data_IF_095268448969
#
_entry.id   IF_095268448969
#
_cell.length_a   1.000
_cell.length_b   1.000
_cell.length_c   1.000
_cell.angle_alpha   90.00
_cell.angle_beta   90.00
_cell.angle_gamma   90.00
#
_symmetry.space_group_name_H-M   'P 1'
#
loop_
_entity.id
_entity.type
_entity.pdbx_description
1 polymer ?
#
# COMPACT_ATOMS: atom_id res chain seq x y z
N UNK A 1 -17.42 13.44 -19.80
CA UNK A 1 -16.39 12.30 -19.23
C UNK A 1 -15.07 12.54 -19.64
N UNK A 2 -15.03 12.21 -21.12
CA UNK A 2 -13.74 12.19 -21.17
C UNK A 2 -12.31 13.64 -20.96
N UNK A 3 -13.40 15.03 -21.29
CA UNK A 3 -12.15 15.83 -20.96
C UNK A 3 -12.12 16.08 -19.60
N UNK A 4 -12.91 15.36 -18.64
CA UNK A 4 -12.72 16.13 -17.46
C UNK A 4 -11.37 14.81 -17.34
N UNK A 5 -11.77 13.29 -17.24
CA UNK A 5 -10.24 12.40 -17.53
C UNK A 5 -9.36 12.85 -17.95
N UNK A 6 -8.97 13.62 -18.95
CA UNK A 6 -8.02 14.07 -19.62
C UNK A 6 -7.48 15.20 -18.71
N UNK A 7 -8.03 16.12 -17.99
CA UNK A 7 -7.16 17.08 -16.97
C UNK A 7 -7.00 16.03 -15.68
N UNK A 8 -7.59 15.31 -15.02
CA UNK A 8 -7.29 14.66 -14.61
C UNK A 8 -5.64 14.05 -14.40
N UNK A 9 -5.54 13.02 -15.53
CA UNK A 9 -4.42 12.64 -16.15
C UNK A 9 -3.37 13.67 -16.19
N UNK A 10 -3.94 14.97 -16.71
CA UNK A 10 -2.23 16.04 -16.68
C UNK A 10 -2.17 16.31 -15.54
N UNK A 11 -3.03 16.74 -13.99
CA UNK A 11 -3.08 16.99 -12.86
C UNK A 11 -1.86 15.68 -12.14
N UNK A 12 -2.26 14.80 -12.58
CA UNK A 12 -1.15 13.67 -11.62
C UNK A 12 -0.07 13.25 -12.56
N UNK A 13 0.16 13.83 -13.53
CA UNK A 13 1.12 13.51 -14.38
C UNK A 13 2.16 14.86 -14.37
N UNK A 14 1.19 15.95 -14.20
CA UNK A 14 2.27 17.03 -14.17
C UNK A 14 3.02 16.91 -12.57
N UNK A 15 2.20 16.47 -11.65
CA UNK A 15 2.90 16.24 -10.26
C UNK A 15 3.71 15.44 -9.90
N UNK A 16 3.63 14.64 -10.67
CA UNK A 16 4.79 13.68 -11.33
C UNK A 16 6.03 13.65 -11.48
N UNK A 17 5.90 14.13 -12.75
CA UNK A 17 7.01 14.60 -13.38
C UNK A 17 7.49 16.20 -12.80
N UNK A 18 6.68 16.87 -11.99
CA UNK A 18 7.31 17.72 -11.25
C UNK A 18 8.46 17.33 -9.97
N UNK A 19 7.47 15.86 -8.75
CA UNK A 19 8.04 15.32 -8.56
C UNK A 19 9.67 14.76 -9.22
N UNK A 20 9.52 14.42 -10.18
CA UNK A 20 10.84 13.64 -10.36
C UNK A 20 11.73 14.54 -11.20
N UNK A 21 11.17 16.10 -11.88
CA UNK A 21 12.35 17.10 -12.10
C UNK A 21 12.92 17.52 -10.78
N UNK A 22 12.16 17.42 -9.73
CA UNK A 22 13.09 18.24 -8.23
C UNK A 22 13.71 16.69 -7.82
N UNK A 23 13.71 15.47 -7.99
CA UNK A 23 14.30 14.71 -7.46
C UNK A 23 15.92 14.26 -8.35
N UNK A 24 15.45 14.87 -10.05
CA UNK A 24 16.48 14.69 -10.82
C UNK A 24 17.72 16.06 -10.40
N UNK A 25 17.19 16.91 -10.23
CA UNK A 25 17.93 17.38 -9.41
C UNK A 25 18.48 18.17 -8.40
N UNK A 26 18.43 17.34 -7.18
CA UNK A 26 19.08 16.97 -6.33
C UNK A 26 20.45 15.81 -6.42
N UNK A 27 20.40 15.67 -7.61
CA UNK A 27 21.86 14.42 -7.96
C UNK A 27 22.33 15.45 -8.45
N UNK A 28 23.68 15.20 -7.50
CA UNK A 28 25.31 16.38 -8.19
C UNK A 28 25.28 15.71 -9.57
N UNK A 29 25.12 14.65 -9.68
CA UNK A 29 26.20 14.52 -11.26
C UNK A 29 25.13 14.80 -12.66
N UNK A 30 23.63 14.75 -12.38
CA UNK A 30 22.65 14.60 -13.29
C UNK A 30 22.07 16.07 -13.15
N UNK A 31 22.13 17.09 -11.72
CA UNK A 31 21.87 18.35 -11.73
C UNK A 31 22.22 19.24 -13.17
N UNK A 32 23.49 19.08 -13.88
CA UNK A 32 23.81 19.88 -14.00
C UNK A 32 23.49 19.96 -15.90
N UNK A 33 22.55 18.45 -16.29
CA UNK A 33 22.24 18.35 -17.23
C UNK A 33 20.17 19.26 -17.17
N UNK A 34 19.96 19.66 -16.06
CA UNK A 34 18.68 19.96 -16.06
C UNK A 34 18.56 21.48 -15.64
N UNK A 35 19.96 22.28 -15.01
CA UNK A 35 19.71 23.81 -14.80
C UNK A 35 18.90 24.39 -15.92
N UNK A 36 19.09 23.77 -16.76
CA UNK A 36 18.56 24.86 -18.08
C UNK A 36 16.91 24.46 -18.45
N UNK A 37 16.63 23.45 -17.95
CA UNK A 37 15.09 23.20 -17.98
C UNK A 37 14.70 23.77 -16.99
N UNK A 38 14.14 24.61 -18.10
CA UNK A 38 12.77 25.35 -17.28
C UNK A 38 11.48 24.53 -17.56
N UNK A 39 10.80 24.78 -16.43
CA UNK A 39 9.31 24.52 -16.34
C UNK A 39 8.49 24.62 -17.59
N UNK A 40 9.30 25.78 -18.83
CA UNK A 40 8.68 25.33 -20.09
C UNK A 40 8.11 24.30 -21.01
N UNK A 41 9.07 23.20 -20.68
CA UNK A 41 8.34 21.75 -20.78
C UNK A 41 7.30 21.42 -21.04
N UNK A 42 6.45 22.03 -20.04
CA UNK A 42 5.08 22.23 -20.41
C UNK A 42 3.90 23.21 -21.08
N UNK A 43 4.94 23.43 -22.03
CA UNK A 43 4.02 23.96 -23.49
C UNK A 43 3.52 22.67 -24.72
N UNK A 44 3.89 21.76 -24.13
CA UNK A 44 3.51 20.11 -24.98
C UNK A 44 2.34 19.64 -24.43
N UNK A 45 1.19 20.34 -23.97
CA UNK A 45 -0.18 19.90 -23.66
C UNK A 45 -0.71 19.18 -23.97
N UNK A 46 -0.76 18.48 -25.45
CA UNK A 46 -1.26 17.49 -25.83
C UNK A 46 -0.60 15.98 -25.72
N UNK A 47 1.03 16.57 -26.03
CA UNK A 47 1.49 15.29 -25.68
C UNK A 47 2.06 14.80 -23.96
N UNK A 48 1.89 16.13 -23.43
CA UNK A 48 1.78 15.17 -21.89
C UNK A 48 0.56 14.34 -21.55
N UNK A 49 -0.58 14.78 -22.54
CA UNK A 49 -1.86 14.38 -21.93
C UNK A 49 -1.95 12.77 -22.40
N UNK A 50 -0.95 12.50 -23.83
CA UNK A 50 -0.90 10.83 -24.27
C UNK A 50 -0.01 10.07 -23.08
N UNK A 51 1.39 11.06 -23.13
CA UNK A 51 2.29 10.35 -22.06
C UNK A 51 1.42 10.39 -21.08
N UNK A 52 0.91 10.89 -19.96
CA UNK A 52 -0.05 10.74 -18.85
C UNK A 52 -0.43 9.03 -19.15
N UNK A 53 -1.43 9.27 -20.19
CA UNK A 53 -2.06 8.03 -19.96
C UNK A 53 -1.46 6.81 -20.34
N UNK A 54 -0.47 6.61 -21.08
CA UNK A 54 0.56 5.64 -21.32
C UNK A 54 0.89 5.27 -20.12
N UNK A 55 1.43 6.53 -19.45
CA UNK A 55 2.58 6.10 -18.30
C UNK A 55 1.67 5.44 -17.27
N UNK A 56 0.28 6.01 -16.86
CA UNK A 56 -0.52 5.86 -16.05
C UNK A 56 -1.43 4.51 -16.47
N UNK A 57 -1.62 3.72 -17.30
CA UNK A 57 -1.79 2.20 -18.08
C UNK A 57 -0.60 1.51 -17.23
N UNK A 58 0.95 2.00 -17.74
CA UNK A 58 1.90 0.78 -17.22
C UNK A 58 1.96 0.54 -15.64
N UNK A 59 1.78 2.16 -14.73
CA UNK A 59 1.77 2.12 -13.51
C UNK A 59 0.89 1.23 -12.99
N UNK A 60 -0.08 1.40 -13.83
CA UNK A 60 -1.40 0.88 -13.11
C UNK A 60 -1.13 -0.85 -13.32
N UNK A 61 -0.55 -0.87 -14.28
CA UNK A 61 -0.93 -2.79 -14.99
C UNK A 61 0.64 -2.87 -14.06
N UNK A 62 1.95 -2.59 -14.04
CA UNK A 62 2.64 -2.86 -12.91
C UNK A 62 2.44 -3.48 -11.34
N UNK A 63 1.78 -2.26 -10.94
CA UNK A 63 1.27 -2.32 -9.22
C UNK A 63 0.08 -3.54 -9.59
N UNK A 64 -0.65 -3.82 -10.35
CA UNK A 64 -1.50 -5.13 -10.80
C UNK A 64 -0.95 -6.42 -10.70
N UNK A 65 0.03 -6.15 -11.66
CA UNK A 65 0.83 -7.87 -11.78
C UNK A 65 1.66 -7.80 -10.66
N UNK A 66 2.47 -6.77 -9.92
CA UNK A 66 2.94 -6.93 -8.65
C UNK A 66 2.28 -7.39 -7.41
N UNK A 67 1.24 -6.79 -7.48
CA UNK A 67 0.20 -7.50 -6.47
C UNK A 67 -0.55 -8.93 -6.46
N UNK A 68 -0.50 -9.17 -7.81
CA UNK A 68 -0.96 -10.78 -8.34
C UNK A 68 0.41 -11.21 -8.04
N UNK A 69 1.35 -11.31 -7.92
CA UNK A 69 2.68 -11.80 -7.90
C UNK A 69 3.50 -12.26 -6.22
N UNK A 70 2.76 -11.00 -5.68
CA UNK A 70 3.40 -11.08 -4.21
C UNK A 70 1.83 -11.73 -3.61
N UNK A 71 1.01 -11.13 -3.97
CA UNK A 71 -0.02 -12.03 -3.04
C UNK A 71 -1.09 -13.51 -3.68
N UNK A 72 -0.55 -13.80 -4.77
CA UNK A 72 -0.96 -15.17 -4.84
C UNK A 72 0.50 -16.12 -5.61
N UNK A 73 1.51 -15.50 -5.79
CA UNK A 73 2.68 -16.42 -6.13
C UNK A 73 3.48 -16.57 -4.33
N UNK A 74 3.67 -15.64 -3.93
CA UNK A 74 4.79 -15.98 -2.49
C UNK A 74 4.17 -16.47 -2.17
N UNK A 75 2.84 -16.97 -1.45
CA UNK A 75 2.08 -17.86 -0.57
C UNK A 75 2.57 -19.29 -0.90
N UNK A 76 2.00 -19.17 -2.69
CA UNK A 76 2.89 -20.69 -3.47
C UNK A 76 3.85 -20.85 -2.94
N UNK A 77 4.75 -20.58 -3.55
CA UNK A 77 6.38 -20.84 -3.53
C UNK A 77 6.62 -20.87 -1.68
N UNK A 78 6.16 -19.88 -1.26
CA UNK A 78 7.36 -20.36 0.73
C UNK A 78 6.75 -21.10 1.12
N UNK A 79 5.67 -21.21 1.16
CA UNK A 79 4.77 -22.79 2.05
C UNK A 79 3.94 -23.40 1.09
N UNK A 80 4.79 -23.95 -0.43
CA UNK A 80 3.68 -25.11 -0.98
C UNK A 80 4.33 -25.30 -1.85
N UNK A 81 5.75 -25.89 -2.28
CA UNK A 81 6.09 -26.58 -2.80
C UNK A 81 5.36 -27.95 -3.24
N UNK A 82 4.67 -28.08 -4.55
CA UNK A 82 4.30 -29.12 -5.29
C UNK A 82 3.13 -30.00 -4.87
N UNK A 83 2.20 -29.09 -4.42
CA UNK A 83 0.62 -30.44 -3.56
C UNK A 83 -0.34 -29.96 -4.61
N UNK A 84 -0.75 -30.93 -5.19
CA UNK A 84 -1.64 -31.10 -6.45
C UNK A 84 -3.04 -30.54 -5.69
N UNK A 85 -3.26 -30.89 -4.98
CA UNK A 85 -4.80 -30.22 -4.31
C UNK A 85 -5.32 -28.97 -3.89
N UNK A 86 -3.78 -27.86 -3.77
CA UNK A 86 -4.10 -26.51 -3.44
C UNK A 86 -5.08 -25.92 -4.78
N UNK A 87 -6.24 -25.04 -4.06
CA UNK A 87 -6.70 -24.24 -5.03
C UNK A 87 -6.32 -22.68 -5.02
N UNK A 88 -5.39 -22.25 -5.99
CA UNK A 88 -5.18 -21.46 -6.18
C UNK A 88 -6.44 -20.43 -6.37
N UNK A 89 -7.35 -20.39 -6.72
CA UNK A 89 -8.41 -19.38 -6.75
C UNK A 89 -9.13 -19.18 -5.52
N UNK A 90 -9.02 -19.93 -4.22
CA UNK A 90 -8.66 -19.31 -3.47
C UNK A 90 -8.56 -18.01 -2.60
N UNK A 91 -7.09 -17.95 -3.10
CA UNK A 91 -6.07 -16.61 -2.76
C UNK A 91 -7.05 -15.43 -3.68
N UNK A 92 -7.32 -15.72 -5.18
CA UNK A 92 -8.13 -14.81 -5.59
C UNK A 92 -9.81 -14.48 -5.17
N UNK A 93 -9.93 -15.16 -4.82
CA UNK A 93 -11.53 -14.69 -3.87
C UNK A 93 -11.35 -14.45 -2.92
N UNK A 94 -10.16 -14.66 -1.85
CA UNK A 94 -10.29 -13.76 -0.94
C UNK A 94 -9.23 -12.19 -1.24
N UNK A 95 -8.45 -12.33 -2.21
CA UNK A 95 -7.48 -11.46 -1.74
C UNK A 95 -8.02 -10.01 -2.80
N UNK A 96 -8.97 -10.68 -3.88
CA UNK A 96 -9.62 -9.73 -4.98
C UNK A 96 -11.26 -9.57 -4.50
N UNK A 97 -11.76 -10.93 -4.56
CA UNK A 97 -13.32 -10.66 -4.53
C UNK A 97 -13.52 -9.91 -3.10
N UNK A 98 -13.85 -10.51 -2.14
CA UNK A 98 -13.71 -10.23 -0.78
C UNK A 98 -13.55 -8.60 -0.43
N UNK A 99 -12.16 -8.61 -0.73
CA UNK A 99 -11.37 -7.29 0.20
C UNK A 99 -12.12 -6.18 -0.91
N UNK A 100 -12.62 -6.34 -2.48
CA UNK A 100 -12.71 -5.70 -3.25
C UNK A 100 -14.19 -4.58 -2.57
N UNK A 101 -15.26 -5.29 -2.13
CA UNK A 101 -16.61 -5.08 -0.73
C UNK A 101 -16.19 -3.75 -0.41
N UNK A 102 -15.09 -3.99 0.16
CA UNK A 102 -14.78 -2.60 1.43
C UNK A 102 -13.62 -1.98 1.00
N UNK A 103 -13.48 -1.48 -0.15
CA UNK A 103 -12.01 -0.79 -1.27
C UNK A 103 -12.80 0.66 -1.71
N UNK A 104 -13.92 0.83 -1.80
CA UNK A 104 -14.93 2.16 -2.05
C UNK A 104 -13.26 3.17 -2.38
N UNK A 105 -13.51 3.51 -3.53
CA UNK A 105 -12.02 4.95 -4.27
C UNK A 105 -12.61 6.13 -4.24
N UNK A 106 -14.32 6.55 -4.70
CA UNK A 106 -14.38 7.16 -5.17
C UNK A 106 -14.89 8.44 -3.74
N UNK A 107 -14.68 7.81 -2.78
CA UNK A 107 -15.86 8.56 -0.91
C UNK A 107 -14.44 7.91 -0.20
N UNK A 108 -12.78 8.23 -0.62
CA UNK A 108 -11.77 8.12 -0.17
C UNK A 108 -10.81 9.48 -0.01
N UNK A 109 -10.37 9.89 0.89
CA UNK A 109 -9.41 11.14 0.44
C UNK A 109 -8.26 10.79 0.10
N UNK A 110 -8.11 11.92 -1.08
CA UNK A 110 -7.06 12.08 -2.12
C UNK A 110 -6.58 12.85 -2.37
N UNK A 111 -4.98 13.67 -2.36
CA UNK A 111 -4.61 14.70 -2.73
C UNK A 111 -4.93 15.49 -3.56
N UNK A 112 -4.88 14.52 -5.28
CA UNK A 112 -5.56 14.86 -6.39
C UNK A 112 -7.05 15.37 -6.22
N UNK A 113 -7.72 14.49 -5.82
CA UNK A 113 -9.15 14.60 -5.89
C UNK A 113 -9.26 15.88 -5.04
N UNK A 114 -8.64 16.30 -3.58
CA UNK A 114 -8.96 17.61 -3.24
C UNK A 114 -8.62 18.44 -4.07
N UNK A 115 -7.42 18.56 -4.67
CA UNK A 115 -6.91 20.09 -5.68
C UNK A 115 -8.10 19.78 -6.97
N UNK A 116 -8.43 18.92 -7.45
CA UNK A 116 -9.36 18.67 -8.63
C UNK A 116 -10.83 19.16 -7.75
N UNK A 117 -11.18 19.48 -7.06
CA UNK A 117 -13.10 19.27 -6.14
C UNK A 117 -12.62 20.96 -5.63
N UNK A 118 -11.45 21.05 -4.96
CA UNK A 118 -11.56 22.52 -4.02
C UNK A 118 -10.56 23.45 -4.50
N UNK A 119 -9.63 23.12 -5.42
CA UNK A 119 -8.98 24.19 -5.64
C UNK A 119 -9.26 24.73 -7.03
N UNK A 120 -9.46 23.61 -7.84
CA UNK A 120 -9.44 24.03 -9.46
C UNK A 120 -11.23 23.59 -9.80
N UNK A 121 -11.89 23.84 -8.78
CA UNK A 121 -13.59 23.70 -8.55
C UNK A 121 -14.34 23.17 -9.75
N UNK A 122 -13.48 21.45 -10.08
CA UNK A 122 -14.27 20.77 -11.01
C UNK A 122 -15.19 19.86 -10.62
N UNK A 123 -16.80 19.90 -11.78
CA UNK A 123 -18.01 20.00 -11.37
C UNK A 123 -17.85 18.51 -10.59
N UNK A 124 -18.47 18.37 -9.92
CA UNK A 124 -18.58 16.93 -9.00
C UNK A 124 -18.86 15.77 -9.27
N UNK A 125 -20.38 15.86 -10.18
CA UNK A 125 -20.75 15.12 -11.09
C UNK A 125 -19.89 14.46 -12.25
N UNK A 126 -19.15 15.43 -12.73
CA UNK A 126 -18.51 15.37 -13.85
C UNK A 126 -17.14 14.55 -13.50
N UNK A 127 -16.71 14.91 -12.25
CA UNK A 127 -15.79 14.41 -11.43
C UNK A 127 -15.71 12.78 -11.59
N UNK A 128 -16.78 12.66 -10.73
CA UNK A 128 -17.22 11.17 -10.41
C UNK A 128 -17.12 10.27 -11.37
N UNK A 129 -18.02 10.69 -12.48
CA UNK A 129 -17.95 9.72 -13.23
C UNK A 129 -16.85 9.54 -14.13
N UNK A 130 -16.50 10.59 -14.12
CA UNK A 130 -14.82 10.23 -15.13
C UNK A 130 -13.72 9.66 -14.02
N UNK A 131 -13.89 9.78 -12.99
CA UNK A 131 -12.65 9.30 -12.39
C UNK A 131 -13.41 7.40 -12.23
N UNK A 132 -14.24 7.39 -11.93
CA UNK A 132 -14.77 5.97 -11.83
C UNK A 132 -14.61 5.23 -13.32
N UNK A 133 -14.48 5.81 -14.31
CA UNK A 133 -14.33 4.68 -15.25
C UNK A 133 -12.83 5.09 -15.38
N UNK A 134 -12.26 6.19 -15.31
CA UNK A 134 -10.67 5.96 -15.33
C UNK A 134 -9.64 5.50 -14.41
N UNK A 135 -10.49 5.06 -13.30
CA UNK A 135 -9.88 4.33 -12.21
C UNK A 135 -10.21 2.46 -12.29
N UNK A 136 -11.65 2.07 -12.73
CA UNK A 136 -11.87 0.93 -12.45
C UNK A 136 -11.31 0.54 -14.10
N UNK A 137 -11.12 1.51 -15.42
CA UNK A 137 -10.93 0.76 -16.60
C UNK A 137 -9.49 0.36 -16.13
N UNK A 138 -8.63 1.30 -15.44
CA UNK A 138 -7.48 1.00 -14.90
C UNK A 138 -7.19 -0.24 -14.37
N UNK A 139 -7.63 -0.13 -13.28
CA UNK A 139 -7.38 -1.64 -12.35
C UNK A 139 -7.90 -2.73 -13.62
N UNK A 140 -9.00 -2.98 -14.09
CA UNK A 140 -9.15 -3.68 -15.06
C UNK A 140 -8.65 -4.25 -15.85
N UNK A 141 -7.93 -3.40 -16.80
CA UNK A 141 -6.54 -3.61 -17.72
C UNK A 141 -5.28 -4.28 -16.67
N UNK A 142 -4.65 -3.72 -15.97
CA UNK A 142 -3.90 -4.07 -15.21
C UNK A 142 -4.05 -5.30 -14.60
N UNK A 143 -5.41 -5.50 -13.80
CA UNK A 143 -4.94 -6.82 -13.32
C UNK A 143 -5.37 -7.96 -14.02
N UNK A 144 -6.25 -7.57 -15.66
CA UNK A 144 -6.36 -8.58 -16.64
C UNK A 144 -4.78 -9.13 -16.91
N UNK A 145 -4.02 -7.93 -17.10
CA UNK A 145 -2.75 -8.42 -17.44
C UNK A 145 -1.99 -9.12 -16.45
N UNK A 146 -1.92 -8.71 -15.38
CA UNK A 146 -1.67 -9.29 -14.07
C UNK A 146 -1.77 -10.96 -14.34
N UNK A 147 -3.64 -11.07 -14.30
CA UNK A 147 -3.57 -12.56 -14.32
C UNK A 147 -3.72 -13.51 -15.76
N UNK A 148 -3.35 -13.04 -16.56
CA UNK A 148 -2.53 -13.44 -18.37
C UNK A 148 -1.32 -14.09 -17.65
N UNK A 149 -0.21 -13.00 -16.88
CA UNK A 149 1.11 -13.72 -16.96
C UNK A 149 0.80 -14.84 -15.90
N UNK A 150 -0.30 -15.21 -15.20
CA UNK A 150 -0.17 -16.28 -14.14
C UNK A 150 -0.92 -17.45 -14.66
N UNK A 151 -1.50 -17.37 -16.04
CA UNK A 151 -1.87 -18.63 -16.86
C UNK A 151 -1.39 -19.88 -16.62
N UNK A 152 -1.60 -20.89 -16.18
CA UNK A 152 -1.18 -22.12 -16.22
C UNK A 152 -0.78 -22.08 -14.91
N UNK A 153 -0.51 -21.00 -14.43
CA UNK A 153 -0.16 -21.27 -12.51
C UNK A 153 -1.68 -20.57 -11.65
N UNK A 154 -1.86 -19.83 -12.04
CA UNK A 154 -3.17 -19.76 -10.93
C UNK A 154 -4.43 -19.96 -11.93
N UNK A 155 -4.60 -19.04 -13.38
CA UNK A 155 -5.42 -19.43 -13.99
C UNK A 155 -5.64 -20.68 -14.76
N UNK A 156 -6.83 -21.09 -15.38
CA UNK A 156 -6.59 -22.47 -16.12
C UNK A 156 -6.24 -21.85 -17.72
N UNK A 157 -7.04 -21.14 -18.24
CA UNK A 157 -7.15 -20.17 -19.62
C UNK A 157 -7.23 -18.60 -19.69
N UNK A 158 -6.49 -18.02 -20.63
CA UNK A 158 -6.64 -16.71 -20.96
C UNK A 158 -7.92 -16.05 -20.59
N UNK A 159 -9.07 -16.77 -20.86
CA UNK A 159 -10.49 -16.72 -20.93
C UNK A 159 -10.88 -16.83 -19.38
N UNK A 160 -10.59 -17.41 -18.33
CA UNK A 160 -10.79 -17.56 -17.29
C UNK A 160 -10.25 -15.99 -16.52
N UNK A 161 -8.62 -15.69 -16.80
CA UNK A 161 -8.20 -14.86 -16.31
C UNK A 161 -9.11 -13.38 -16.69
N UNK A 162 -9.60 -12.99 -17.85
CA UNK A 162 -10.51 -12.57 -18.20
C UNK A 162 -11.99 -12.45 -17.67
N UNK A 163 -12.44 -13.36 -17.47
CA UNK A 163 -13.51 -13.78 -17.10
C UNK A 163 -13.86 -13.48 -15.11
N UNK A 164 -12.29 -13.32 -14.69
CA UNK A 164 -12.43 -13.19 -12.98
C UNK A 164 -11.83 -12.11 -13.35
N UNK A 165 -11.27 -11.05 -14.19
CA UNK A 165 -11.11 -9.93 -14.34
C UNK A 165 -12.42 -9.10 -14.09
N UNK A 166 -13.15 -9.49 -14.95
CA UNK A 166 -14.34 -8.54 -15.28
C UNK A 166 -15.27 -8.71 -13.55
N UNK A 167 -15.47 -10.16 -13.60
CA UNK A 167 -16.41 -10.10 -12.15
C UNK A 167 -15.71 -9.25 -11.13
N UNK A 168 -14.26 -9.25 -10.70
CA UNK A 168 -13.98 -8.02 -9.92
C UNK A 168 -14.51 -7.15 -9.96
N UNK A 169 -13.99 -6.50 -11.59
CA UNK A 169 -14.47 -4.91 -12.14
C UNK A 169 -16.08 -4.91 -11.85
N UNK A 170 -16.86 -5.78 -12.01
CA UNK A 170 -18.15 -6.01 -11.49
C UNK A 170 -18.59 -5.77 -9.62
N UNK A 171 -17.96 -6.68 -9.28
CA UNK A 171 -18.05 -5.56 -7.29
C UNK A 171 -17.51 -4.68 -7.39
N UNK A 172 -16.40 -4.26 -7.77
CA UNK A 172 -15.66 -2.96 -7.73
C UNK A 172 -16.80 -1.66 -7.76
N UNK A 173 -17.75 -2.11 -9.33
CA UNK A 173 -18.35 -0.76 -9.51
C UNK A 173 -19.83 -0.92 -8.69
N UNK A 174 -20.12 -2.63 -8.19
CA UNK A 174 -21.06 -2.71 -6.94
C UNK A 174 -20.59 -2.11 -5.86
N UNK A 175 -19.02 -1.80 -5.52
CA UNK A 175 -18.76 -1.36 -4.04
C UNK A 175 -19.02 0.04 -4.15
N UNK A 176 -18.73 0.46 -5.19
CA UNK A 176 -18.61 1.99 -5.20
C UNK A 176 -20.54 2.54 -4.99
N UNK A 177 -20.94 1.69 -5.69
CA UNK A 177 -22.65 2.35 -5.90
C UNK A 177 -23.37 1.71 -4.53
N UNK A 178 -22.98 0.66 -3.56
CA UNK A 178 -23.36 0.55 -2.27
C UNK A 178 -23.07 1.65 -1.58
N UNK A 179 -21.55 1.93 -1.62
CA UNK A 179 -20.82 3.19 -0.32
C UNK A 179 -22.08 4.87 -0.95
N UNK A 180 -21.99 4.57 -2.03
CA UNK A 180 -22.93 6.14 -2.21
C UNK A 180 -24.27 5.75 -1.69
N UNK A 181 -24.90 4.83 -1.89
CA UNK A 181 -26.31 4.65 -1.62
C UNK A 181 -26.32 4.37 0.56
N UNK A 182 -24.87 3.81 1.25
CA UNK A 182 -24.93 4.20 2.47
C UNK A 182 -24.57 5.39 2.90
N UNK A 183 -23.83 6.29 1.94
CA UNK A 183 -23.99 7.35 2.54
C UNK A 183 -24.99 8.59 2.30
N UNK A 184 -25.68 8.50 1.45
CA UNK A 184 -27.01 8.95 0.83
C UNK A 184 -27.71 8.66 2.03
N UNK A 185 -27.92 7.54 2.72
CA UNK A 185 -29.05 7.05 3.72
C UNK A 185 -28.37 7.12 4.78
N UNK A 186 -26.98 6.99 5.57
CA UNK A 186 -26.68 7.46 6.76
C UNK A 186 -25.99 7.73 6.87
N UNK A 187 -25.02 8.45 5.97
CA UNK A 187 -23.79 9.80 5.68
C UNK A 187 -22.89 8.57 6.01
N UNK A 188 -22.74 7.56 5.94
CA UNK A 188 -21.89 6.89 6.33
C UNK A 188 -21.05 7.19 5.37
N UNK A 189 -19.22 7.02 5.54
CA UNK A 189 -17.96 6.82 5.00
C UNK A 189 -17.01 5.58 5.76
N UNK A 190 -16.64 4.53 5.10
CA UNK A 190 -16.24 3.73 5.50
C UNK A 190 -14.57 3.97 5.80
N UNK A 191 -14.24 5.13 5.50
CA UNK A 191 -12.62 5.56 4.89
C UNK A 191 -12.18 5.93 6.83
N UNK A 192 -13.31 6.67 7.34
CA UNK A 192 -13.39 6.85 8.59
C UNK A 192 -13.57 5.87 9.88
N UNK A 193 -13.44 4.69 9.30
CA UNK A 193 -13.46 3.15 10.22
C UNK A 193 -11.93 2.45 10.04
N UNK A 194 -11.09 3.03 9.92
CA UNK A 194 -9.36 2.59 9.26
C UNK A 194 -8.96 1.53 10.29
N UNK A 195 -9.51 1.59 11.11
CA UNK A 195 -8.88 0.62 12.03
C UNK A 195 -9.54 -0.82 12.35
N UNK A 196 -10.77 -0.33 11.91
CA UNK A 196 -11.48 -1.51 11.44
C UNK A 196 -11.25 -2.25 10.12
N UNK A 197 -10.80 -1.13 9.21
CA UNK A 197 -10.53 -1.65 7.60
C UNK A 197 -9.31 -2.68 8.26
N UNK A 198 -8.29 -2.35 8.68
CA UNK A 198 -7.43 -2.72 9.15
C UNK A 198 -7.41 -4.84 9.41
N UNK A 199 -8.01 -4.38 10.99
CA UNK A 199 -8.24 -5.59 10.76
C UNK A 199 -9.19 -6.29 9.85
N UNK A 200 -10.21 -5.74 9.22
CA UNK A 200 -10.82 -6.79 8.23
C UNK A 200 -9.94 -7.14 7.25
N UNK A 201 -8.96 -6.54 6.99
CA UNK A 201 -8.02 -7.04 5.88
C UNK A 201 -6.63 -7.69 6.09
N UNK A 202 -6.67 -7.97 7.44
CA UNK A 202 -5.87 -9.30 8.07
C UNK A 202 -6.68 -10.10 8.06
N UNK A 203 -7.97 -10.20 8.73
CA UNK A 203 -8.67 -11.21 8.50
C UNK A 203 -8.99 -12.04 7.22
N UNK A 204 -9.11 -11.34 6.26
CA UNK A 204 -9.39 -11.64 4.86
C UNK A 204 -8.13 -12.55 4.53
N UNK A 205 -6.99 -11.83 4.59
CA UNK A 205 -5.98 -12.10 3.68
C UNK A 205 -5.12 -13.35 4.87
N UNK A 206 -5.17 -13.14 6.04
CA UNK A 206 -4.87 -14.34 7.15
C UNK A 206 -5.58 -15.53 6.67
N UNK A 207 -7.15 -15.25 7.04
CA UNK A 207 -8.52 -15.89 6.52
C UNK A 207 -8.25 -16.71 5.29
N UNK A 208 -7.72 -16.08 3.96
CA UNK A 208 -7.60 -16.56 2.67
C UNK A 208 -6.68 -17.46 2.60
N UNK A 209 -5.24 -17.26 3.32
CA UNK A 209 -4.19 -17.77 3.28
C UNK A 209 -4.27 -19.26 4.12
N UNK A 210 -4.91 -19.25 5.49
CA UNK A 210 -4.80 -20.42 6.38
C UNK A 210 -6.17 -21.41 5.63
N UNK A 211 -7.36 -21.22 4.97
CA UNK A 211 -7.93 -21.75 4.08
C UNK A 211 -7.16 -22.64 3.04
N UNK A 212 -6.60 -21.63 2.31
CA UNK A 212 -5.25 -21.82 1.46
C UNK A 212 -4.52 -23.72 1.08
N UNK A 213 -4.25 -23.12 2.69
CA UNK A 213 -3.25 -24.62 3.27
C UNK A 213 -3.64 -25.18 3.96
N UNK A 214 -4.70 -25.14 5.02
CA UNK A 214 -5.19 -26.19 6.00
C UNK A 214 -6.63 -26.16 5.68
N UNK A 215 -7.20 -25.74 4.61
CA UNK A 215 -8.67 -26.19 3.82
C UNK A 215 -8.14 -26.58 2.65
N UNK A 216 -7.60 -27.45 2.14
CA UNK A 216 -7.69 -28.18 0.93
C UNK A 216 -8.86 -28.22 0.00
N UNK A 217 -9.95 -28.88 1.06
CA UNK A 217 -11.54 -29.22 0.30
C UNK A 217 -11.89 -27.53 -0.33
N UNK A 218 -11.40 -26.67 0.20
CA UNK A 218 -12.03 -25.65 0.00
C UNK A 218 -11.58 -24.71 -1.32
N UNK A 219 -12.29 -24.60 -2.46
CA UNK A 219 -11.95 -24.30 -4.16
C UNK A 219 -12.70 -23.04 -3.87
N UNK A 220 -12.11 -21.93 -3.95
CA UNK A 220 -12.43 -20.58 -4.27
C UNK A 220 -13.31 -20.46 -5.51
N UNK A 221 -12.74 -21.09 -6.52
CA UNK A 221 -12.97 -21.55 -8.07
C UNK A 221 -14.33 -21.81 -8.12
N UNK A 222 -14.66 -23.23 -7.54
CA UNK A 222 -16.40 -23.52 -7.17
C UNK A 222 -17.43 -21.92 -7.15
N UNK A 223 -17.08 -21.21 -5.98
CA UNK A 223 -17.53 -19.78 -6.33
C UNK A 223 -17.28 -18.90 -6.99
N UNK A 224 -15.99 -18.18 -7.83
CA UNK A 224 -15.71 -17.74 -8.72
C UNK A 224 -16.05 -18.27 -9.91
N UNK A 225 -16.36 -19.38 -10.18
CA UNK A 225 -16.39 -19.96 -11.93
C UNK A 225 -17.71 -20.12 -11.43
N UNK A 226 -18.63 -20.31 -10.49
CA UNK A 226 -19.79 -20.63 -10.41
C UNK A 226 -20.82 -19.78 -11.37
N UNK A 227 -21.89 -20.65 -12.39
CA UNK A 227 -22.42 -19.21 -13.78
C UNK A 227 -23.40 -18.83 -12.79
N UNK A 228 -24.29 -18.89 -11.80
CA UNK A 228 -24.69 -17.83 -10.87
C UNK A 228 -23.77 -16.56 -10.49
N UNK A 229 -22.66 -17.09 -9.85
CA UNK A 229 -21.91 -15.41 -9.38
C UNK A 229 -21.96 -15.12 -10.58
N UNK A 230 -21.93 -15.19 -12.20
CA UNK A 230 -21.39 -14.46 -12.71
C UNK A 230 -22.89 -13.73 -13.26
N UNK A 231 -24.12 -14.46 -13.01
CA UNK A 231 -25.14 -14.03 -13.38
C UNK A 231 -25.54 -12.39 -12.34
N UNK A 232 -25.71 -13.28 -11.18
CA UNK A 232 -25.85 -12.02 -9.85
C UNK A 232 -24.63 -11.11 -10.04
N UNK A 233 -23.40 -11.35 -10.41
CA UNK A 233 -22.14 -9.84 -10.70
C UNK A 233 -22.95 -8.85 -11.51
N UNK A 234 -22.99 -9.53 -12.65
CA UNK A 234 -23.38 -9.08 -13.65
C UNK A 234 -24.50 -7.82 -13.85
N UNK A 235 -25.86 -8.70 -12.60
CA UNK A 235 -27.12 -7.69 -12.77
C UNK A 235 -26.76 -7.03 -11.79
N UNK A 236 -25.54 -7.25 -10.52
CA UNK A 236 -25.46 -6.14 -9.49
C UNK A 236 -24.67 -4.95 -10.35
N UNK A 237 -23.96 -5.34 -10.71
CA UNK A 237 -23.22 -4.75 -12.12
C UNK A 237 -23.59 -3.31 -13.11
N UNK A 238 -25.28 -3.75 -13.77
CA UNK A 238 -25.93 -3.06 -14.60
C UNK A 238 -26.61 -2.32 -13.86
N UNK A 239 -27.28 -3.00 -12.50
CA UNK A 239 -27.98 -1.98 -11.24
C UNK A 239 -26.74 -0.89 -10.75
N UNK A 240 -25.68 -1.26 -10.53
CA UNK A 240 -25.17 -0.47 -10.28
C UNK A 240 -24.36 1.17 -10.97
N UNK A 241 -24.33 0.22 -12.41
CA UNK A 241 -23.96 1.47 -13.56
C UNK A 241 -25.32 2.78 -13.26
N UNK A 242 -26.27 2.04 -13.46
CA UNK A 242 -27.44 2.62 -13.46
C UNK A 242 -27.75 3.85 -12.22
N UNK A 243 -27.33 3.00 -10.90
CA UNK A 243 -27.39 4.09 -9.56
C UNK A 243 -26.47 5.21 -9.68
N UNK A 244 -25.15 4.74 -10.10
CA UNK A 244 -24.03 5.56 -10.09
C UNK A 244 -24.36 6.54 -11.31
N UNK A 245 -25.21 6.17 -12.22
CA UNK A 245 -25.39 7.45 -13.51
C UNK A 245 -26.58 8.43 -13.08
N UNK A 246 -27.34 8.02 -11.67
CA UNK A 246 -28.51 8.71 -11.41
C UNK A 246 -28.25 9.21 -9.90
N UNK A 247 -27.14 9.31 -9.62
CA UNK A 247 -26.75 9.53 -8.15
C UNK A 247 -26.81 11.31 -8.14
N UNK A 248 -27.72 12.14 -7.18
CA UNK A 248 -27.86 13.10 -7.49
C UNK A 248 -26.87 14.04 -6.03
N UNK A 249 -26.25 13.12 -5.18
CA UNK A 249 -25.63 13.76 -3.55
C UNK A 249 -24.22 13.50 -4.41
N UNK A 250 -23.51 13.77 -5.58
CA UNK A 250 -22.26 13.54 -5.59
C UNK A 250 -21.84 15.26 -5.15
N UNK A 251 -21.88 16.26 -5.32
CA UNK A 251 -21.23 17.25 -4.40
C UNK A 251 -21.41 17.00 -2.77
N UNK A 252 -22.56 16.56 -1.96
CA UNK A 252 -22.23 16.42 -0.54
C UNK A 252 -21.51 15.39 -0.60
N UNK A 253 -21.21 14.03 -0.86
CA UNK A 253 -20.45 12.82 -0.95
C UNK A 253 -19.24 13.42 -0.99
N UNK A 254 -18.76 14.16 -2.26
CA UNK A 254 -17.10 14.78 -2.31
C UNK A 254 -16.70 15.44 -1.42
N UNK A 255 -17.67 16.54 -1.59
CA UNK A 255 -17.38 17.94 -0.08
C UNK A 255 -17.04 17.28 1.39
N UNK A 256 -17.63 15.86 1.44
CA UNK A 256 -17.50 15.73 3.02
C UNK A 256 -16.17 14.32 3.29
N UNK A 257 -15.80 14.07 2.04
CA UNK A 257 -14.34 13.25 1.94
C UNK A 257 -13.11 14.33 1.51
N UNK A 258 -13.46 15.65 1.26
CA UNK A 258 -12.70 16.66 0.68
C UNK A 258 -12.33 17.48 1.63
N UNK A 259 -12.77 17.39 2.74
CA UNK A 259 -13.01 18.71 3.82
C UNK A 259 -11.22 18.96 3.64
N UNK A 260 -11.23 20.45 4.49
CA UNK A 260 -9.97 21.05 4.75
C UNK A 260 -9.13 20.99 5.91
N UNK A 261 -10.19 20.29 7.11
CA UNK A 261 -9.83 19.56 8.50
C UNK A 261 -9.12 18.50 8.13
N UNK A 262 -10.02 17.21 6.94
CA UNK A 262 -9.41 16.00 6.97
C UNK A 262 -8.15 16.11 5.60
N UNK A 263 -7.99 16.96 5.05
CA UNK A 263 -6.62 16.90 4.66
C UNK A 263 -5.76 17.72 5.66
N UNK A 264 -5.66 19.12 6.48
CA UNK A 264 -4.98 19.05 7.43
C UNK A 264 -4.72 17.90 8.35
N UNK A 265 -5.69 16.86 8.77
CA UNK A 265 -5.04 15.88 9.71
C UNK A 265 -4.36 15.27 9.07
N UNK A 266 -4.73 14.92 7.77
CA UNK A 266 -3.42 13.81 7.26
C UNK A 266 -1.90 14.44 6.61
N UNK A 267 -2.14 15.35 6.39
CA UNK A 267 -0.61 16.47 6.87
C UNK A 267 0.00 16.13 7.64
N UNK A 268 -0.70 16.40 8.94
CA UNK A 268 -0.10 16.73 10.34
C UNK A 268 0.11 15.08 10.76
N UNK A 269 -0.70 13.96 10.59
CA UNK A 269 -0.10 12.88 10.77
C UNK A 269 1.07 11.80 9.77
N UNK A 270 0.68 12.74 8.57
CA UNK A 270 1.82 12.72 7.96
C UNK A 270 3.47 13.03 8.66
N UNK A 271 3.43 14.27 8.89
CA UNK A 271 4.41 15.10 9.18
C UNK A 271 5.04 14.69 10.70
N UNK A 272 3.65 14.16 11.81
CA UNK A 272 3.98 13.71 12.98
C UNK A 272 4.54 11.79 12.97
N UNK A 273 4.68 11.14 11.59
CA UNK A 273 5.04 10.31 11.59
C UNK A 273 6.30 9.96 10.67
N UNK A 274 6.31 11.04 10.05
CA UNK A 274 7.66 11.50 9.98
C UNK A 274 9.16 12.28 11.03
N UNK A 275 8.51 12.23 12.11
CA UNK A 275 9.17 12.19 13.49
C UNK A 275 8.87 11.58 14.76
N UNK A 276 8.08 11.06 14.37
CA UNK A 276 7.91 10.00 15.71
C UNK A 276 9.02 9.09 16.44
N UNK A 277 9.94 8.42 15.06
CA UNK A 277 10.80 7.70 15.61
C UNK A 277 12.20 8.46 16.63
N UNK A 278 12.15 9.83 16.53
CA UNK A 278 13.26 10.84 16.78
C UNK A 278 12.43 12.03 17.75
N UNK A 279 10.97 11.91 18.32
CA UNK A 279 10.41 12.62 18.68
C UNK A 279 10.74 12.08 20.57
N UNK A 280 11.40 13.89 20.92
CA UNK A 280 11.46 13.22 22.61
C UNK A 280 10.12 13.21 23.56
N UNK A 281 10.14 12.19 24.53
CA UNK A 281 9.48 12.17 25.06
C UNK A 281 9.39 13.04 27.01
N UNK A 282 8.48 13.15 27.12
CA UNK A 282 8.85 14.00 29.02
C UNK A 282 9.33 12.75 29.73
N UNK A 283 9.61 11.08 29.53
CA UNK A 283 10.45 10.34 30.10
C UNK A 283 11.82 11.19 30.06
N UNK A 284 12.40 11.03 28.65
CA UNK A 284 13.66 11.32 28.71
C UNK A 284 14.06 12.54 29.55
N UNK A 285 13.38 13.71 29.62
CA UNK A 285 13.69 14.87 30.39
C UNK A 285 14.26 14.54 32.36
N UNK A 286 13.02 13.49 32.56
CA UNK A 286 13.28 12.76 33.51
C UNK A 286 14.58 11.80 33.97
N UNK A 287 14.99 11.07 33.11
CA UNK A 287 16.03 10.70 33.16
C UNK A 287 17.15 11.24 33.76
N UNK A 288 17.47 12.37 32.57
CA UNK A 288 18.25 13.57 33.03
C UNK A 288 18.42 13.94 34.22
N UNK A 289 17.45 14.32 35.34
CA UNK A 289 16.82 14.67 36.63
C UNK A 289 17.79 13.71 37.73
N UNK A 290 17.22 12.69 37.90
CA UNK A 290 17.69 11.25 38.38
C UNK A 290 19.58 10.90 38.07
N UNK A 291 20.06 11.21 37.03
CA UNK A 291 21.40 11.18 36.54
C UNK A 291 22.28 12.16 36.27
N UNK A 292 21.53 13.57 36.45
CA UNK A 292 22.60 14.79 36.56
C UNK A 292 22.99 14.69 37.78
N UNK A 293 23.32 13.80 38.92
CA UNK A 293 23.92 14.30 40.10
C UNK A 293 25.21 14.28 40.04
N UNK A 294 25.73 13.20 38.40
CA UNK A 294 26.97 13.05 38.64
C UNK A 294 27.61 13.79 37.38
N UNK A 295 28.47 14.80 38.54
CA UNK A 295 29.05 15.34 37.53
C UNK A 295 30.16 15.05 36.09
N UNK A 296 30.00 15.96 35.02
CA UNK A 296 30.81 15.54 33.88
C UNK A 296 32.02 16.27 34.17
N UNK A 297 32.65 15.77 34.35
CA UNK A 297 34.51 16.72 33.91
C UNK A 297 34.81 17.17 32.49
N UNK A 298 33.45 17.24 31.47
CA UNK A 298 34.08 17.99 29.93
C UNK A 298 33.29 19.09 30.27
N UNK A 299 34.25 20.28 29.30
CA UNK A 299 33.91 21.25 28.74
C UNK A 299 33.80 21.77 27.59
N UNK A 300 32.90 22.58 27.02
CA UNK A 300 32.80 23.17 26.09
C UNK A 300 31.75 22.05 25.20
N UNK A 301 32.38 21.63 23.84
CA UNK A 301 31.49 20.36 23.06
C UNK A 301 31.67 19.32 23.46
N UNK A 302 32.54 19.00 23.93
CA UNK A 302 32.68 17.70 24.34
C UNK A 302 31.38 17.62 25.51
N UNK A 303 31.14 18.67 26.08
CA UNK A 303 30.39 18.52 27.03
C UNK A 303 28.81 18.44 26.63
N UNK A 304 28.42 19.28 25.70
CA UNK A 304 27.11 19.67 25.43
C UNK A 304 27.07 18.02 24.01
N UNK A 305 27.55 17.58 23.38
CA UNK A 305 27.65 16.56 22.75
C UNK A 305 27.50 15.49 23.90
N UNK A 306 28.20 15.11 25.03
CA UNK A 306 27.90 14.37 26.04
C UNK A 306 26.03 14.30 26.03
N UNK A 307 25.77 15.65 26.92
CA UNK A 307 24.12 15.92 27.08
C UNK A 307 23.34 15.32 26.39
N UNK A 308 23.87 15.77 24.87
CA UNK A 308 22.94 15.22 24.07
C UNK A 308 23.07 13.13 23.49
N UNK A 309 23.72 13.16 23.49
CA UNK A 309 23.67 11.86 23.55
C UNK A 309 23.24 11.22 25.23
N UNK A 310 23.17 11.82 26.18
CA UNK A 310 22.59 11.00 27.25
C UNK A 310 20.66 11.50 27.19
N UNK A 311 20.74 12.64 26.66
CA UNK A 311 19.37 12.83 26.36
C UNK A 311 18.39 12.55 25.24
N UNK A 312 19.41 11.73 23.98
CA UNK A 312 19.26 11.08 23.47
C UNK A 312 19.30 9.58 23.30
N UNK A 313 20.05 8.94 24.24
CA UNK A 313 20.57 7.42 24.47
C UNK A 313 19.28 6.48 24.26
N UNK A 314 18.08 6.80 23.90
CA UNK A 314 17.02 6.23 23.68
C UNK A 314 16.96 5.95 22.50
N UNK A 315 16.84 6.84 21.62
CA UNK A 315 17.22 6.38 20.22
C UNK A 315 18.19 5.57 19.34
N UNK A 316 19.11 6.06 20.18
CA UNK A 316 20.14 4.96 19.94
C UNK A 316 20.43 3.59 20.43
N UNK A 317 20.18 3.16 21.71
CA UNK A 317 19.70 1.96 22.39
C UNK A 317 18.91 1.65 22.42
N UNK A 318 17.54 1.56 22.58
CA UNK A 318 16.56 1.05 22.09
C UNK A 318 16.51 0.12 20.99
N UNK A 319 16.48 0.57 19.63
CA UNK A 319 16.58 -0.24 18.49
C UNK A 319 17.99 -1.03 18.91
N UNK A 320 19.06 -0.60 19.21
CA UNK A 320 19.99 -1.83 19.06
C UNK A 320 19.66 -3.15 20.29
N UNK A 321 19.16 -2.53 21.80
CA UNK A 321 18.98 -3.68 22.27
C UNK A 321 17.43 -4.61 22.03
N UNK A 322 16.55 -4.00 20.90
CA UNK A 322 15.28 -5.04 20.52
C UNK A 322 16.09 -5.64 19.27
N UNK A 323 16.52 -5.19 18.41
CA UNK A 323 17.07 -5.74 17.12
C UNK A 323 17.89 -6.79 17.48
N UNK A 324 19.09 -6.72 18.69
CA UNK A 324 19.90 -8.07 19.30
C UNK A 324 19.38 -8.92 19.85
N UNK A 325 17.96 -8.76 21.00
CA UNK A 325 16.96 -9.34 21.34
C UNK A 325 16.39 -10.43 20.27
N UNK A 326 16.23 -9.50 19.25
CA UNK A 326 14.89 -10.42 17.51
C UNK A 326 16.45 -11.38 17.51
N UNK A 327 17.66 -11.07 17.27
CA UNK A 327 18.90 -11.80 16.81
C UNK A 327 19.18 -13.12 17.91
N UNK A 328 19.09 -12.41 19.00
CA UNK A 328 19.27 -13.68 20.55
C UNK A 328 17.93 -15.01 19.92
N UNK A 329 16.67 -14.47 19.75
CA UNK A 329 15.40 -15.24 20.11
C UNK A 329 15.39 -16.32 18.96
N UNK A 330 16.24 -16.04 17.58
CA UNK A 330 16.17 -16.41 16.29
C UNK A 330 17.29 -18.18 16.81
N UNK A 331 18.54 -17.62 17.73
CA UNK A 331 19.16 -18.80 18.11
C UNK A 331 18.85 -19.41 19.44
N UNK A 332 18.14 -18.44 19.81
CA UNK A 332 17.30 -19.95 20.87
C UNK A 332 16.21 -20.45 20.40
N UNK A 333 15.50 -20.12 19.71
CA UNK A 333 14.65 -21.41 18.83
C UNK A 333 15.28 -22.02 18.07
N UNK A 334 16.31 -21.93 17.34
CA UNK A 334 17.11 -22.90 16.75
C UNK A 334 17.70 -24.08 17.33
N UNK A 335 18.11 -23.32 19.14
CA UNK A 335 18.81 -24.27 19.66
C UNK A 335 17.29 -25.00 21.01
N UNK A 336 16.26 -24.64 20.60
CA UNK A 336 15.55 -24.97 21.29
C UNK A 336 14.66 -26.02 20.07
N UNK A 337 14.61 -25.97 18.96
CA UNK A 337 14.25 -26.97 17.96
C UNK A 337 16.19 -28.18 18.11
N UNK A 338 16.62 -27.76 18.23
CA UNK A 338 18.10 -28.87 18.31
C UNK A 338 17.56 -30.09 19.45
N UNK A 339 17.31 -29.03 20.61
CA UNK A 339 17.43 -30.11 22.12
C UNK A 339 15.74 -30.60 21.69
N UNK A 340 14.89 -30.30 20.92
CA UNK A 340 13.45 -31.23 21.46
C UNK A 340 13.04 -31.54 20.19
N UNK A 341 13.27 -31.25 18.68
CA UNK A 341 12.70 -32.04 18.11
C UNK A 341 14.04 -32.88 17.10
N UNK A 342 13.67 -34.12 16.40
CA UNK A 342 14.57 -34.87 15.39
C UNK A 342 16.04 -33.70 14.83
N UNK A 343 16.53 -34.55 14.51
CA UNK A 343 18.27 -34.39 14.53
C UNK A 343 17.93 -33.17 12.83
N UNK A 344 17.60 -34.16 12.02
CA UNK A 344 17.25 -34.10 10.23
C UNK A 344 16.70 -32.65 10.44
N UNK A 345 15.14 -32.16 11.25
CA UNK A 345 14.74 -31.02 11.21
C UNK A 345 15.78 -29.76 11.52
N UNK A 346 16.74 -30.17 12.36
CA UNK A 346 17.80 -28.99 12.58
C UNK A 346 18.60 -29.12 11.34
N UNK A 347 19.03 -30.14 10.94
CA UNK A 347 19.98 -30.17 10.09
C UNK A 347 19.36 -29.17 8.67
N UNK A 348 18.42 -29.64 8.22
CA UNK A 348 17.54 -29.22 7.27
C UNK A 348 17.55 -27.53 7.59
N UNK A 349 17.16 -27.15 8.62
CA UNK A 349 16.65 -25.58 8.81
C UNK A 349 18.51 -24.76 8.86
N UNK A 350 19.64 -25.71 9.85
CA UNK A 350 20.66 -24.97 9.27
C UNK A 350 21.48 -24.38 7.90
N UNK A 351 20.95 -26.17 6.92
CA UNK A 351 21.45 -26.11 6.13
C UNK A 351 20.60 -24.38 4.80
N UNK A 352 19.73 -24.68 4.99
CA UNK A 352 18.71 -23.69 4.10
C UNK A 352 19.04 -21.98 4.66
N UNK A 353 18.78 -21.95 5.84
CA UNK A 353 19.43 -20.87 6.49
C UNK A 353 20.83 -20.09 6.45
N UNK A 354 21.66 -21.38 6.21
CA UNK A 354 22.87 -21.24 5.44
C UNK A 354 23.66 -20.93 3.98
N UNK A 355 22.55 -21.97 3.66
CA UNK A 355 22.09 -21.84 1.33
C UNK A 355 21.74 -20.28 1.52
N UNK A 356 21.06 -19.75 1.83
CA UNK A 356 20.58 -18.20 1.64
C UNK A 356 21.30 -17.31 2.13
N UNK A 357 22.47 -17.40 2.55
CA UNK A 357 23.55 -16.43 2.86
C UNK A 357 23.72 -15.04 1.80
N UNK A 358 23.18 -15.27 0.88
CA UNK A 358 22.65 -13.92 -0.06
C UNK A 358 21.39 -12.58 1.26
N UNK A 359 20.23 -13.80 1.55
CA UNK A 359 19.76 -13.17 2.68
C UNK A 359 20.06 -12.14 3.74
N UNK A 360 21.23 -12.79 4.35
CA UNK A 360 22.18 -11.84 4.90
C UNK A 360 22.24 -10.53 4.86
N UNK A 361 22.81 -10.20 3.64
CA UNK A 361 22.88 -8.94 3.41
C UNK A 361 21.68 -7.83 3.57
N UNK A 362 20.78 -8.50 2.85
CA UNK A 362 19.46 -7.63 3.01
C UNK A 362 19.17 -7.42 4.60
N UNK A 363 19.09 -8.64 5.45
CA UNK A 363 19.03 -8.75 6.88
C UNK A 363 19.59 -7.40 7.66
N UNK A 364 21.11 -7.67 6.98
CA UNK A 364 22.03 -6.62 7.85
C UNK A 364 21.83 -4.90 7.23
N UNK A 365 21.41 -5.07 6.60
CA UNK A 365 20.56 -3.67 5.96
C UNK A 365 19.15 -3.17 7.09
N UNK A 366 18.74 -3.82 6.80
CA UNK A 366 17.72 -3.79 7.63
C UNK A 366 17.56 -3.89 9.45
N UNK A 367 19.01 -4.35 9.69
CA UNK A 367 19.44 -4.13 10.89
C UNK A 367 19.99 -2.77 11.15
N UNK A 368 20.41 -2.44 10.09
CA UNK A 368 21.59 -1.06 10.15
C UNK A 368 20.24 0.16 11.00
N UNK A 369 21.00 0.89 11.97
CA UNK A 369 20.30 2.13 12.36
C UNK A 369 20.32 3.75 12.23
N UNK A 370 21.36 3.51 10.98
CA UNK A 370 22.39 4.98 10.57
C UNK A 370 20.97 5.93 10.09
N UNK A 371 19.99 4.85 9.40
CA UNK A 371 18.76 6.59 8.77
C UNK A 371 18.44 7.07 10.19
N UNK A 372 18.00 5.92 11.35
CA UNK A 372 17.47 6.49 12.51
C UNK A 372 18.38 8.13 13.15
N UNK A 373 19.74 7.21 13.26
CA UNK A 373 20.92 7.92 14.08
C UNK A 373 20.57 9.85 13.38
N UNK A 374 21.16 9.60 12.00
CA UNK A 374 21.29 10.98 11.18
C UNK A 374 19.39 11.40 11.78
N UNK A 375 18.69 11.23 11.29
CA UNK A 375 17.71 11.76 11.84
C UNK A 375 17.33 12.24 13.43
N UNK A 376 17.87 11.69 14.05
CA UNK A 376 17.42 12.01 15.40
C UNK A 376 18.61 12.97 15.56
N UNK A 377 19.85 13.27 14.81
CA UNK A 377 20.68 14.08 15.20
C UNK A 377 20.45 15.41 14.10
N UNK A 378 19.35 15.07 13.18
CA UNK A 378 18.93 16.78 12.36
C UNK A 378 17.64 17.16 13.18
N UNK A 379 17.01 16.57 13.43
CA UNK A 379 15.25 17.03 14.19
C UNK A 379 15.70 17.32 15.52
N UNK A 380 16.91 17.12 16.43
CA UNK A 380 16.75 17.76 17.64
C UNK A 380 18.30 18.04 17.91
#
# INVERSE_FOLDING_TARGET
MFPNMMTMMKLEASIFLNGVLYFLKKIPLVKKLFVSASYGFISMKRVLGYVSFVYQLLFSSLKSILLALVFLLLPMVFLGQGDPGRKPLTLVLFFYGLTRLFMPTLLELNKSKFILLKELKMEPVGYAKAFLLKKEGFKFLGRTLGFLLLTGVVMKSPLEALYISLLITGLGLGTEALHLFLYKKKRFLLEEHSISLIFLYLLLFGGGAALFYYGPSFDGGRILLHPVTGILVALVTFISIAYIRSYDYYMEALLAVTSYEKMEKMNNAMAEARVADVKLRESDYNLEEEKGKKSSEKEGYAYLHELFIRRHGRFFRKPIYVKSALVVGVFVILGFVKVFFEEDLFNTMATELTGSYTLFIFLMYMLSNSQRDTKAMFYN
#
